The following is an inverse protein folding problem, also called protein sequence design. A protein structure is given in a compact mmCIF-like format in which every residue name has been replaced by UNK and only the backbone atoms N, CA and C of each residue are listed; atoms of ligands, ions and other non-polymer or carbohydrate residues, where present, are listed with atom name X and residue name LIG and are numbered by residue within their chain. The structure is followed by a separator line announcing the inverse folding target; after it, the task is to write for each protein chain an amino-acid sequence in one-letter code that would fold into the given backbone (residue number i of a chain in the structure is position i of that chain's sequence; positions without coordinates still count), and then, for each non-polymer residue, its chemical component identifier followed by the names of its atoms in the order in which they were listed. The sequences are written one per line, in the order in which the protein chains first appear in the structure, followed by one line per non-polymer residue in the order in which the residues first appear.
data_IF_128401553109
#
_entry.id   IF_128401553109
#
_cell.length_a   1.000
_cell.length_b   1.000
_cell.length_c   1.000
_cell.angle_alpha   90.00
_cell.angle_beta   90.00
_cell.angle_gamma   90.00
#
_symmetry.space_group_name_H-M   'P 1'
#
loop_
_entity.id
_entity.type
_entity.pdbx_description
1 polymer ?
#
# COMPACT_ATOMS: atom_id res chain seq x y z
N UNK A 1 73.24 -5.30 -3.37
CA UNK A 1 73.06 -6.14 -4.20
C UNK A 1 73.23 -7.63 -3.87
N UNK A 2 72.24 -8.54 -4.23
CA UNK A 2 70.82 -8.83 -5.02
C UNK A 2 69.99 -9.05 -3.75
N UNK A 3 68.40 -8.87 -3.74
CA UNK A 3 67.61 -8.91 -4.58
C UNK A 3 67.20 -10.75 -4.53
N UNK A 4 65.87 -11.13 -4.29
CA UNK A 4 65.08 -10.89 -4.88
C UNK A 4 63.39 -11.42 -4.25
N UNK A 5 62.18 -10.46 -4.30
CA UNK A 5 61.21 -10.71 -4.90
C UNK A 5 60.14 -11.32 -4.93
N UNK A 6 59.12 -11.08 -5.01
CA UNK A 6 57.38 -11.43 -5.35
C UNK A 6 57.25 -12.63 -3.93
N UNK A 7 55.90 -12.46 -3.57
CA UNK A 7 54.66 -11.52 -3.98
C UNK A 7 53.61 -12.70 -4.20
N UNK A 8 52.58 -12.36 -2.90
CA UNK A 8 51.39 -13.17 -2.89
C UNK A 8 50.56 -12.22 -2.50
N UNK A 9 49.55 -11.91 -3.07
CA UNK A 9 48.14 -11.20 -3.58
C UNK A 9 47.50 -11.78 -2.56
N UNK A 10 47.03 -10.29 -1.68
CA UNK A 10 45.88 -10.56 -0.85
C UNK A 10 44.69 -10.33 -1.63
N UNK A 11 44.07 -11.42 -2.14
CA UNK A 11 42.14 -11.09 -2.20
C UNK A 11 41.94 -10.62 -1.39
N UNK A 12 41.43 -9.58 -1.54
CA UNK A 12 40.71 -8.75 -0.32
C UNK A 12 39.13 -8.84 -1.43
N UNK A 13 38.96 -10.01 -0.73
CA UNK A 13 37.08 -10.27 -0.89
C UNK A 13 36.34 -9.19 -0.31
N UNK A 14 36.09 -7.90 -0.81
CA UNK A 14 35.32 -6.98 -1.05
C UNK A 14 33.59 -7.86 -0.75
N UNK A 15 33.20 -8.19 0.44
CA UNK A 15 31.62 -8.61 0.97
C UNK A 15 31.42 -7.15 1.16
N UNK A 16 29.95 -6.73 -0.32
CA UNK A 16 28.95 -6.03 -0.34
C UNK A 16 27.93 -6.32 0.41
N UNK A 17 28.26 -6.72 1.64
CA UNK A 17 26.68 -6.69 2.08
C UNK A 17 26.00 -5.38 2.08
N UNK A 18 24.81 -5.63 1.90
CA UNK A 18 23.95 -4.73 1.23
C UNK A 18 24.06 -3.79 2.77
N UNK A 19 24.20 -2.73 3.02
CA UNK A 19 24.31 -1.96 3.79
C UNK A 19 22.45 -1.98 3.83
N UNK A 20 21.53 -2.47 4.76
CA UNK A 20 20.46 -1.47 4.59
C UNK A 20 21.03 -0.11 5.38
N UNK A 21 20.78 0.67 4.63
CA UNK A 21 20.94 2.08 4.88
C UNK A 21 20.56 2.50 6.45
N UNK A 22 21.03 2.79 7.41
CA UNK A 22 20.39 3.46 8.55
C UNK A 22 18.95 4.40 8.18
N UNK A 23 17.78 4.11 7.88
CA UNK A 23 16.89 4.88 7.96
C UNK A 23 17.36 6.11 8.45
N UNK A 24 17.79 7.17 8.00
CA UNK A 24 17.92 8.80 8.72
C UNK A 24 16.48 9.59 9.18
N UNK A 25 16.25 8.50 10.34
CA UNK A 25 15.39 9.66 11.57
C UNK A 25 15.24 11.15 11.28
N UNK A 26 14.59 11.75 10.71
CA UNK A 26 13.33 13.31 10.25
C UNK A 26 13.32 14.07 11.38
N UNK A 27 13.42 14.70 11.93
CA UNK A 27 12.66 15.31 13.41
C UNK A 27 11.60 16.30 12.38
N UNK A 28 10.52 15.19 12.67
CA UNK A 28 8.99 15.90 13.01
C UNK A 28 8.32 16.14 14.11
N UNK A 29 7.16 17.02 14.03
CA UNK A 29 6.96 17.68 15.19
C UNK A 29 5.81 16.62 15.94
N UNK A 30 4.93 15.81 15.14
CA UNK A 30 4.60 15.33 15.67
C UNK A 30 4.04 13.76 14.76
N UNK A 31 3.91 12.74 15.40
CA UNK A 31 3.05 11.36 14.37
C UNK A 31 1.97 11.56 15.14
N UNK A 32 0.71 11.29 14.32
CA UNK A 32 -0.75 10.93 14.37
C UNK A 32 -0.87 10.07 14.05
N UNK A 33 -1.45 8.23 15.03
CA UNK A 33 -1.60 7.46 14.42
C UNK A 33 -3.31 6.81 14.70
N UNK A 34 -4.01 6.95 13.02
CA UNK A 34 -5.19 6.35 12.88
C UNK A 34 -5.38 5.15 12.92
N UNK A 35 -6.03 4.79 14.44
CA UNK A 35 -5.75 3.22 14.71
C UNK A 35 -6.95 2.52 13.99
N UNK A 36 -6.74 1.29 13.74
CA UNK A 36 -7.85 0.49 13.26
C UNK A 36 -8.57 -0.58 14.03
N UNK A 37 -9.48 -1.20 13.44
CA UNK A 37 -10.44 -2.11 14.50
C UNK A 37 -9.71 -3.63 14.95
N UNK A 38 -8.79 -3.61 14.34
CA UNK A 38 -8.24 -4.84 14.96
C UNK A 38 -7.31 -4.51 15.72
N UNK A 39 -6.39 -3.13 15.63
CA UNK A 39 -5.35 -3.00 16.84
C UNK A 39 -6.22 -1.13 17.29
N UNK A 40 -7.45 -1.40 18.22
CA UNK A 40 -7.79 -0.30 18.44
C UNK A 40 -7.31 0.77 19.24
N UNK A 41 -5.82 0.30 19.61
CA UNK A 41 -5.09 1.16 20.60
C UNK A 41 -3.78 1.85 19.63
N UNK A 42 -3.79 1.21 18.53
CA UNK A 42 -2.82 1.65 17.51
C UNK A 42 -1.43 1.43 17.75
N UNK A 43 -1.29 0.28 18.78
CA UNK A 43 0.37 -0.23 19.79
C UNK A 43 1.03 -0.58 18.38
N UNK A 44 2.25 -0.22 18.26
CA UNK A 44 3.55 -0.84 17.63
C UNK A 44 3.00 -0.06 16.02
N UNK A 45 1.90 0.51 15.74
CA UNK A 45 1.52 1.39 14.30
C UNK A 45 3.28 2.31 13.91
N UNK A 46 3.64 3.14 15.35
CA UNK A 46 4.87 3.86 15.63
C UNK A 46 5.87 3.06 15.04
N UNK A 47 5.92 2.07 14.98
CA UNK A 47 7.48 0.96 14.65
C UNK A 47 7.00 1.03 12.92
N UNK A 48 5.96 1.01 12.27
CA UNK A 48 6.11 0.64 10.99
C UNK A 48 6.99 1.26 9.78
N UNK A 49 7.51 0.61 9.39
CA UNK A 49 8.64 0.86 8.14
C UNK A 49 10.30 1.27 9.01
N UNK A 50 10.24 0.91 10.14
CA UNK A 50 11.41 0.26 11.41
C UNK A 50 11.51 1.73 11.95
N UNK A 51 10.09 2.62 12.06
CA UNK A 51 9.92 3.93 12.62
C UNK A 51 10.46 4.92 12.08
N UNK A 52 10.23 5.40 10.75
CA UNK A 52 10.28 6.11 9.81
C UNK A 52 9.58 7.70 10.21
N UNK A 53 8.48 7.46 10.38
CA UNK A 53 7.77 8.90 11.42
C UNK A 53 7.94 9.02 12.41
N UNK A 54 8.44 8.30 13.33
CA UNK A 54 8.41 8.03 15.03
C UNK A 54 9.20 9.05 15.53
N UNK A 55 9.61 10.33 15.32
CA UNK A 55 10.56 11.17 15.22
C UNK A 55 9.99 12.72 15.87
N UNK A 56 10.45 12.89 17.22
CA UNK A 56 10.01 14.17 17.68
C UNK A 56 10.03 14.53 19.21
N UNK A 57 10.07 15.43 20.02
CA UNK A 57 10.16 15.46 21.20
C UNK A 57 9.13 14.24 22.52
N UNK A 58 8.06 14.15 21.48
CA UNK A 58 6.39 13.66 22.04
C UNK A 58 6.12 12.53 21.66
N UNK A 59 5.07 11.84 22.83
CA UNK A 59 5.41 10.55 22.54
C UNK A 59 4.04 10.66 21.20
N UNK A 60 4.00 9.44 20.22
CA UNK A 60 2.91 9.48 19.46
C UNK A 60 1.38 9.80 19.98
N UNK A 61 0.41 10.77 19.26
CA UNK A 61 -0.66 10.77 19.45
C UNK A 61 -1.51 9.96 18.59
N UNK A 62 -2.22 8.97 19.82
CA UNK A 62 -2.91 8.05 18.86
C UNK A 62 -4.82 8.84 19.06
N UNK A 63 -5.01 8.50 17.79
CA UNK A 63 -6.45 8.53 17.35
C UNK A 63 -7.41 7.33 17.59
N UNK A 64 -8.02 7.02 18.35
CA UNK A 64 -8.51 5.70 18.95
C UNK A 64 -9.47 5.43 17.62
N UNK A 65 -9.58 4.16 17.06
CA UNK A 65 -10.42 3.75 15.99
C UNK A 65 -11.97 4.13 16.30
N UNK A 66 -12.33 3.71 17.58
CA UNK A 66 -13.91 4.35 17.86
C UNK A 66 -14.09 5.58 17.45
N UNK A 67 -13.38 6.42 17.27
CA UNK A 67 -13.21 8.28 17.50
C UNK A 67 -13.66 7.96 15.43
N UNK A 68 -12.85 7.50 15.38
CA UNK A 68 -12.99 7.87 13.57
C UNK A 68 -12.38 8.55 12.69
N UNK A 69 -12.93 9.47 12.14
CA UNK A 69 -12.56 10.06 11.25
C UNK A 69 -11.95 11.71 11.78
N UNK A 70 -13.19 11.54 12.84
CA UNK A 70 -13.46 12.68 13.87
C UNK A 70 -12.07 12.81 14.69
N UNK A 71 -11.46 11.87 15.69
CA UNK A 71 -10.86 11.71 16.51
C UNK A 71 -9.34 11.70 15.58
N UNK A 72 -9.50 11.33 14.45
CA UNK A 72 -8.07 11.95 13.29
C UNK A 72 -7.79 13.49 13.24
N UNK A 73 -9.24 14.60 12.45
CA UNK A 73 -9.26 15.46 12.45
C UNK A 73 -9.23 16.47 13.93
N UNK A 74 -9.69 15.68 15.05
CA UNK A 74 -9.33 16.28 16.05
C UNK A 74 -7.24 16.26 16.56
N UNK A 75 -6.80 15.15 16.46
CA UNK A 75 -5.41 14.73 16.51
C UNK A 75 -4.87 15.77 15.86
N UNK A 76 -5.04 16.32 14.62
CA UNK A 76 -4.72 17.31 14.02
C UNK A 76 -4.45 18.18 14.45
N UNK A 77 -5.93 19.02 14.60
CA UNK A 77 -6.32 20.57 14.88
C UNK A 77 -5.75 20.88 16.56
N UNK A 78 -5.78 19.32 17.46
CA UNK A 78 -4.75 19.55 18.69
C UNK A 78 -3.01 20.21 18.49
N UNK A 79 -2.90 19.58 17.41
CA UNK A 79 -1.31 19.96 17.10
C UNK A 79 -1.34 20.70 15.92
N UNK A 80 -1.99 21.74 15.48
CA UNK A 80 -2.17 22.59 14.64
C UNK A 80 -0.54 23.97 14.43
N UNK A 81 -0.13 23.95 15.42
CA UNK A 81 0.80 24.91 15.84
C UNK A 81 1.98 23.83 15.78
N UNK A 82 2.61 22.40 15.85
CA UNK A 82 3.36 21.92 15.64
C UNK A 82 3.59 21.78 13.84
N UNK A 83 4.94 21.99 13.37
CA UNK A 83 5.53 21.89 12.04
C UNK A 83 5.39 20.47 11.80
N UNK A 84 5.31 19.73 10.47
CA UNK A 84 5.63 18.57 10.13
C UNK A 84 4.93 17.55 10.80
N UNK A 85 3.62 17.65 11.06
CA UNK A 85 2.88 16.57 11.48
C UNK A 85 2.51 15.22 10.53
N UNK A 86 2.98 14.43 10.88
CA UNK A 86 2.33 13.10 9.89
C UNK A 86 1.57 12.50 10.44
N UNK A 87 0.09 12.20 9.68
CA UNK A 87 -0.59 11.33 10.23
C UNK A 87 -0.68 9.20 9.24
N UNK A 88 -0.41 8.68 9.94
CA UNK A 88 -0.12 7.13 9.66
C UNK A 88 -1.20 6.50 10.23
N UNK A 89 -1.41 5.68 9.60
CA UNK A 89 -2.97 4.44 9.72
C UNK A 89 -2.94 3.79 8.80
N UNK A 90 -3.30 2.81 9.54
CA UNK A 90 -3.60 1.28 8.73
C UNK A 90 -4.74 0.60 8.52
N UNK A 91 -5.17 -0.31 7.67
CA UNK A 91 -6.13 -1.11 7.22
C UNK A 91 -7.67 -0.33 7.43
N UNK A 92 -8.53 -0.37 8.41
CA UNK A 92 -9.79 0.78 8.63
C UNK A 92 -9.67 2.05 9.09
N UNK A 93 -8.55 2.26 9.72
CA UNK A 93 -7.85 3.58 10.62
C UNK A 93 -7.52 4.16 9.06
N UNK A 94 -6.96 3.59 8.06
CA UNK A 94 -6.93 4.18 6.59
C UNK A 94 -7.88 4.73 6.16
N UNK A 95 -8.92 3.77 5.91
CA UNK A 95 -10.30 4.01 5.43
C UNK A 95 -10.94 5.58 6.21
N UNK A 96 -11.22 5.63 7.65
CA UNK A 96 -11.40 6.70 8.41
C UNK A 96 -10.21 7.89 7.63
N UNK A 97 -8.91 7.75 7.51
CA UNK A 97 -8.03 8.88 6.96
C UNK A 97 -8.73 9.32 5.38
N UNK A 98 -8.88 8.69 4.59
CA UNK A 98 -9.48 8.69 3.20
C UNK A 98 -11.13 9.30 3.43
N UNK A 99 -12.28 9.39 4.37
CA UNK A 99 -13.23 10.40 4.28
C UNK A 99 -12.66 11.80 4.61
N UNK A 100 -11.56 11.30 6.11
CA UNK A 100 -11.30 12.71 5.69
C UNK A 100 -10.37 13.61 5.03
N UNK A 101 -9.68 12.84 4.34
CA UNK A 101 -8.69 13.39 2.91
C UNK A 101 -10.08 13.94 2.05
N UNK A 102 -11.25 13.49 2.09
CA UNK A 102 -12.20 13.32 1.25
C UNK A 102 -13.21 14.37 1.28
N UNK A 103 -13.34 14.29 2.48
CA UNK A 103 -14.15 16.01 3.23
C UNK A 103 -12.92 17.44 3.12
N UNK A 104 -11.72 17.00 3.56
CA UNK A 104 -11.05 18.22 3.00
C UNK A 104 -11.02 18.49 1.78
N UNK A 105 -10.88 17.93 0.74
CA UNK A 105 -10.60 18.12 -0.82
C UNK A 105 -12.26 18.93 -1.04
N UNK A 106 -13.25 18.11 -0.22
CA UNK A 106 -14.75 18.95 -0.51
C UNK A 106 -14.91 19.98 0.56
N UNK A 107 -14.46 20.25 1.16
CA UNK A 107 -14.82 21.96 2.06
C UNK A 107 -13.91 23.19 2.03
N UNK A 108 -12.64 22.71 1.60
CA UNK A 108 -11.20 23.43 1.79
C UNK A 108 -11.08 23.50 3.44
N UNK A 109 -11.19 22.44 3.94
CA UNK A 109 -11.05 22.63 5.13
C UNK A 109 -9.23 22.39 5.88
N UNK A 110 -8.77 23.49 6.09
CA UNK A 110 -7.35 24.01 6.22
C UNK A 110 -6.69 22.49 7.16
N UNK A 111 -7.73 22.10 8.36
CA UNK A 111 -6.94 21.33 9.12
C UNK A 111 -6.73 20.43 8.81
N UNK A 112 -7.11 19.67 7.75
CA UNK A 112 -6.82 18.10 6.82
C UNK A 112 -5.57 18.43 6.29
N UNK A 113 -5.51 19.69 5.73
CA UNK A 113 -4.07 19.63 4.57
C UNK A 113 -2.68 20.55 5.63
N UNK A 114 -3.09 20.30 6.73
CA UNK A 114 -1.94 20.66 7.97
C UNK A 114 -0.90 19.71 7.91
N UNK A 115 -1.42 18.63 8.47
CA UNK A 115 -0.42 18.02 8.16
C UNK A 115 0.72 17.68 6.63
N UNK A 116 1.98 17.50 7.01
CA UNK A 116 3.21 17.43 5.71
C UNK A 116 2.65 16.48 4.39
N UNK A 117 2.32 14.91 5.36
CA UNK A 117 2.14 13.76 5.00
C UNK A 117 1.00 13.18 5.44
N UNK A 118 0.33 12.16 4.92
CA UNK A 118 -0.47 11.00 5.48
C UNK A 118 0.00 9.89 4.44
N UNK A 119 0.25 8.39 5.45
CA UNK A 119 0.48 7.34 5.11
C UNK A 119 -0.63 6.66 5.55
N UNK A 120 -0.99 5.57 4.34
CA UNK A 120 -2.12 5.35 4.44
C UNK A 120 -1.58 3.20 4.12
N UNK A 121 -1.30 2.79 4.98
CA UNK A 121 -0.73 1.54 5.23
C UNK A 121 -2.37 0.50 4.88
N UNK A 122 -1.80 -0.98 3.80
CA UNK A 122 -3.01 -1.56 4.03
C UNK A 122 -4.17 -1.04 3.70
N UNK A 123 -4.40 -0.38 2.74
CA UNK A 123 -5.63 0.56 2.89
C UNK A 123 -6.53 -0.07 2.68
N UNK A 124 -7.94 -0.12 3.32
CA UNK A 124 -9.11 -0.97 2.91
C UNK A 124 -10.24 0.38 1.88
N UNK A 125 -9.47 1.09 1.62
CA UNK A 125 -10.21 2.66 1.17
C UNK A 125 -9.57 2.88 0.07
N UNK A 126 -8.66 2.00 -0.14
CA UNK A 126 -8.03 1.88 -1.87
C UNK A 126 -8.79 1.95 -2.88
N UNK A 127 -8.49 2.99 -3.98
CA UNK A 127 -9.57 3.11 -5.03
C UNK A 127 -10.09 1.62 -5.77
N UNK A 128 -8.73 0.81 -6.24
CA UNK A 128 -8.96 -0.62 -6.92
C UNK A 128 -8.23 -1.58 -5.65
N UNK A 129 -8.87 -2.21 -5.35
CA UNK A 129 -8.45 -3.49 -4.61
C UNK A 129 -9.09 -3.74 -2.73
N UNK A 130 -9.25 -2.11 -2.66
CA UNK A 130 -9.77 -2.19 -0.60
C UNK A 130 -10.92 -2.51 -0.47
N UNK A 131 -11.00 -3.54 0.42
CA UNK A 131 -11.85 -3.86 0.73
C UNK A 131 -13.12 -3.58 1.29
N UNK A 132 -13.34 -2.09 1.62
CA UNK A 132 -14.71 -1.28 1.95
C UNK A 132 -14.69 -0.59 0.72
N UNK A 133 -13.76 -0.47 -0.36
CA UNK A 133 -14.29 0.29 -1.74
C UNK A 133 -14.77 -0.75 -2.90
N UNK A 134 -14.01 -2.05 -2.84
CA UNK A 134 -14.47 -2.79 -3.09
C UNK A 134 -15.99 -3.57 -3.20
N UNK A 135 -16.52 -3.70 -1.73
CA UNK A 135 -17.14 -3.90 -0.80
C UNK A 135 -18.16 -3.31 0.09
N UNK A 136 -19.01 -2.19 -0.99
CA UNK A 136 -19.38 -0.82 -0.21
C UNK A 136 -20.64 -1.49 0.86
N UNK A 137 -20.80 -2.71 1.23
CA UNK A 137 -22.05 -3.63 1.99
C UNK A 137 -21.37 -3.39 3.11
N UNK A 138 -19.75 -3.41 3.37
CA UNK A 138 -19.46 -3.13 4.70
C UNK A 138 -19.17 -2.46 5.64
N UNK A 139 -20.14 -1.51 4.66
CA UNK A 139 -20.19 0.30 5.99
C UNK A 139 -21.38 -0.29 6.34
N UNK A 140 -22.09 -1.02 6.56
CA UNK A 140 -22.73 -1.62 7.52
C UNK A 140 -22.39 -1.76 8.64
N UNK A 141 -21.00 -2.13 8.86
CA UNK A 141 -20.35 -2.78 9.55
C UNK A 141 -19.62 -1.96 10.48
N UNK A 142 -19.49 -0.85 9.78
CA UNK A 142 -18.98 0.64 10.13
C UNK A 142 -17.27 0.34 9.37
N UNK A 143 -17.12 -0.16 7.95
CA UNK A 143 -16.38 0.18 6.96
C UNK A 143 -16.47 1.67 6.48
N UNK A 144 -15.70 2.64 6.26
CA UNK A 144 -15.65 4.15 5.22
C UNK A 144 -15.32 3.26 3.98
N UNK A 145 -16.53 3.60 3.22
CA UNK A 145 -16.23 2.56 1.31
C UNK A 145 -15.44 4.23 0.60
N UNK A 146 -15.67 5.38 1.39
CA UNK A 146 -14.62 5.88 0.26
C UNK A 146 -13.54 6.51 0.09
N UNK A 147 -12.94 6.08 -1.26
CA UNK A 147 -12.20 5.87 -2.16
C UNK A 147 -10.91 7.01 -1.62
N UNK A 148 -9.85 6.45 -1.24
CA UNK A 148 -8.63 7.88 -1.31
C UNK A 148 -8.50 8.45 -2.42
N UNK A 149 -8.76 9.97 -2.03
CA UNK A 149 -8.60 10.55 -3.47
C UNK A 149 -7.44 10.71 -3.79
N UNK A 150 -7.13 11.09 -5.60
CA UNK A 150 -5.87 11.62 -5.76
C UNK A 150 -5.60 13.12 -5.53
N UNK A 151 -6.25 13.55 -5.62
CA UNK A 151 -5.90 15.21 -5.02
C UNK A 151 -6.57 15.67 -4.19
N UNK A 152 -6.08 15.28 -3.09
CA UNK A 152 -6.61 16.26 -1.44
C UNK A 152 -6.03 17.39 -1.08
N UNK A 153 -5.11 17.89 -2.07
CA UNK A 153 -4.46 19.23 -1.60
C UNK A 153 -3.54 18.76 -0.88
N UNK A 154 -2.90 17.78 0.24
CA UNK A 154 -1.54 17.47 0.75
C UNK A 154 -1.23 15.87 0.33
N UNK A 155 0.09 15.63 0.43
CA UNK A 155 0.69 14.68 -0.18
C UNK A 155 0.01 13.47 0.45
N UNK A 156 -0.34 12.09 -0.17
CA UNK A 156 -0.73 10.99 0.29
C UNK A 156 0.43 10.05 -0.07
N UNK A 157 0.65 8.77 0.47
CA UNK A 157 1.42 7.71 0.01
C UNK A 157 0.31 6.52 0.65
N UNK A 158 -0.48 6.09 -0.54
CA UNK A 158 -1.50 5.03 -0.61
C UNK A 158 -0.50 3.47 -0.78
N UNK A 159 -0.08 2.99 0.81
CA UNK A 159 0.01 1.63 0.35
C UNK A 159 -0.73 0.45 0.45
N UNK A 160 -0.60 -0.67 -0.68
CA UNK A 160 -1.24 -1.57 -1.17
C UNK A 160 0.24 -2.63 -0.85
N UNK A 161 -0.62 -4.30 -1.06
CA UNK A 161 0.35 -5.76 -0.93
C UNK A 161 -0.79 -6.31 -2.06
N UNK A 162 -0.10 -7.02 -2.84
CA UNK A 162 -1.14 -7.65 -3.88
C UNK A 162 -1.67 -8.90 -3.21
N UNK A 163 -2.68 -9.49 -3.73
CA UNK A 163 -3.63 -10.10 -2.94
C UNK A 163 -4.12 -10.28 -1.67
N UNK A 164 -3.47 -8.93 -0.73
CA UNK A 164 -4.26 -8.96 0.66
C UNK A 164 -5.19 -8.51 0.61
N UNK A 165 -6.30 -9.19 1.02
CA UNK A 165 -7.84 -8.76 1.42
C UNK A 165 -7.80 -7.52 1.85
N UNK A 166 -7.19 -7.07 2.94
CA UNK A 166 -7.44 -5.63 2.95
C UNK A 166 -7.60 -4.24 2.31
N UNK A 167 -5.89 -4.58 1.56
CA UNK A 167 -5.62 -3.19 0.17
C UNK A 167 -6.18 -3.89 -0.88
N UNK A 168 -6.47 -5.36 -1.34
CA UNK A 168 -6.30 -5.80 -3.01
C UNK A 168 -7.23 -7.34 -3.03
N UNK A 169 -8.60 -6.98 -2.69
CA UNK A 169 -9.32 -7.70 -2.43
C UNK A 169 -9.54 -8.03 -3.95
N UNK A 170 -9.80 -9.42 -4.87
CA UNK A 170 -10.49 -9.65 -6.04
C UNK A 170 -11.56 -8.79 -6.49
N UNK A 171 -11.54 -8.38 -7.53
CA UNK A 171 -12.89 -8.14 -8.06
C UNK A 171 -13.93 -8.80 -8.60
N UNK A 172 -14.06 -9.99 -9.05
CA UNK A 172 -14.57 -10.99 -9.13
C UNK A 172 -14.78 -12.20 -8.15
N UNK A 173 -15.71 -12.07 -6.98
CA UNK A 173 -15.90 -12.84 -5.74
C UNK A 173 -16.18 -14.19 -6.27
N UNK A 174 -16.22 -14.51 -7.26
CA UNK A 174 -16.33 -15.94 -7.30
C UNK A 174 -15.18 -16.58 -7.69
N UNK A 175 -14.45 -16.04 -8.40
CA UNK A 175 -13.11 -16.69 -8.53
C UNK A 175 -12.50 -17.26 -7.23
N UNK A 176 -12.71 -18.43 -6.62
CA UNK A 176 -12.52 -18.94 -5.45
C UNK A 176 -10.97 -19.20 -5.49
N UNK A 177 -10.51 -19.68 -6.02
CA UNK A 177 -8.83 -19.77 -6.26
C UNK A 177 -8.10 -17.86 -5.88
N UNK A 178 -8.74 -17.44 -6.76
CA UNK A 178 -8.36 -15.53 -6.26
C UNK A 178 -8.62 -15.55 -4.44
N UNK A 179 -9.70 -15.74 -4.57
CA UNK A 179 -10.48 -15.61 -2.87
C UNK A 179 -9.58 -16.60 -2.03
N UNK A 180 -9.19 -17.22 -1.93
CA UNK A 180 -7.99 -18.45 -1.62
C UNK A 180 -7.01 -17.77 -1.33
N UNK A 181 -6.44 -17.53 -2.24
CA UNK A 181 -4.83 -16.97 -2.60
C UNK A 181 -4.92 -15.24 -1.63
N UNK A 182 -5.97 -14.57 -1.69
CA UNK A 182 -6.16 -13.43 -1.29
C UNK A 182 -6.27 -13.49 0.40
N UNK A 183 -6.84 -14.50 0.55
CA UNK A 183 -6.86 -15.44 2.12
C UNK A 183 -5.59 -15.35 2.80
N UNK A 184 -4.75 -16.41 2.38
CA UNK A 184 -3.58 -16.61 2.23
C UNK A 184 -2.23 -15.87 2.46
N UNK A 185 -2.56 -14.78 1.52
CA UNK A 185 -1.98 -13.38 1.96
C UNK A 185 -2.30 -12.58 2.86
N UNK A 186 -3.33 -12.86 3.43
CA UNK A 186 -3.44 -11.15 4.70
C UNK A 186 -2.99 -12.41 5.80
N UNK A 187 -3.13 -13.64 5.97
CA UNK A 187 -2.78 -14.43 6.88
C UNK A 187 -1.07 -14.12 7.01
N UNK A 188 -0.51 -14.92 5.73
CA UNK A 188 1.03 -14.74 5.90
C UNK A 188 1.42 -12.96 5.98
N UNK A 189 0.82 -12.16 5.56
CA UNK A 189 0.95 -10.68 5.40
C UNK A 189 1.51 -10.23 7.09
N UNK A 190 -0.21 -11.00 8.34
CA UNK A 190 -0.11 -10.39 8.95
C UNK A 190 0.80 -10.77 10.22
N UNK A 191 1.20 -12.10 9.63
CA UNK A 191 2.58 -12.27 10.84
C UNK A 191 4.25 -11.86 10.22
N UNK A 192 4.59 -11.26 9.17
CA UNK A 192 5.71 -9.77 8.72
C UNK A 192 5.58 -8.84 8.52
N UNK A 193 4.58 -8.33 9.29
CA UNK A 193 3.97 -7.01 9.28
C UNK A 193 5.21 -5.53 9.48
N UNK A 194 5.81 -6.10 10.67
CA UNK A 194 7.04 -4.65 10.60
C UNK A 194 8.15 -5.14 10.33
N UNK A 195 8.81 -5.80 8.98
CA UNK A 195 9.91 -5.08 8.63
C UNK A 195 10.04 -4.93 7.30
N UNK A 196 9.24 -4.43 6.23
CA UNK A 196 9.44 -4.24 5.14
C UNK A 196 10.00 -2.80 5.17
N UNK A 197 11.31 -2.82 3.73
CA UNK A 197 11.87 -1.88 2.88
C UNK A 197 10.89 -0.53 2.63
N UNK A 198 10.77 0.44 3.24
CA UNK A 198 9.77 1.53 2.81
C UNK A 198 10.59 2.45 1.78
N UNK A 199 9.64 2.43 0.36
CA UNK A 199 10.82 3.06 -0.68
C UNK A 199 10.19 4.38 -0.98
N UNK A 200 9.38 4.94 0.24
CA UNK A 200 9.19 6.70 0.38
C UNK A 200 10.09 6.99 1.65
N UNK A 201 10.68 8.05 1.35
CA UNK A 201 11.21 8.86 2.57
C UNK A 201 10.48 9.66 3.48
N UNK A 202 10.78 10.48 4.61
CA UNK A 202 10.17 11.08 5.73
C UNK A 202 9.17 11.86 5.04
N UNK A 203 9.52 12.64 4.24
CA UNK A 203 8.96 13.78 3.29
C UNK A 203 7.53 13.75 2.29
N UNK A 204 7.59 12.24 1.93
CA UNK A 204 6.56 11.78 0.96
C UNK A 204 7.53 11.49 -0.12
N UNK A 205 8.47 11.52 -0.51
CA UNK A 205 8.91 11.22 -1.85
C UNK A 205 9.47 10.15 -2.13
N UNK A 206 9.89 9.88 -3.47
CA UNK A 206 10.04 8.27 -3.93
C UNK A 206 11.81 8.54 -3.69
N UNK A 207 12.61 7.65 -2.88
CA UNK A 207 13.62 7.30 -2.09
C UNK A 207 14.49 7.45 -3.72
N UNK A 208 15.81 7.75 -3.60
CA UNK A 208 16.46 7.65 -4.85
C UNK A 208 16.46 7.28 -6.32
N UNK A 209 15.12 8.61 -6.18
CA UNK A 209 14.13 8.70 -7.20
C UNK A 209 15.24 9.75 -8.49
N UNK A 210 15.90 9.32 -9.57
CA UNK A 210 16.58 10.46 -10.38
C UNK A 210 15.97 10.95 -11.10
N UNK A 211 16.52 11.49 -12.19
CA UNK A 211 15.43 12.42 -13.10
C UNK A 211 14.56 11.25 -13.99
N UNK A 212 15.14 10.20 -14.30
CA UNK A 212 14.28 8.98 -15.06
C UNK A 212 13.12 8.72 -14.56
N UNK A 213 13.21 8.63 -13.11
CA UNK A 213 12.36 7.81 -11.99
C UNK A 213 11.50 9.02 -12.18
N UNK A 214 11.75 10.34 -11.82
CA UNK A 214 11.29 11.54 -11.74
C UNK A 214 10.12 11.95 -13.20
N UNK A 215 11.11 11.98 -13.90
CA UNK A 215 9.68 12.06 -15.65
C UNK A 215 8.84 10.72 -15.60
N UNK A 216 8.86 9.79 -14.84
CA UNK A 216 8.06 8.65 -15.17
C UNK A 216 6.79 8.84 -14.47
N UNK A 217 6.63 9.30 -12.93
CA UNK A 217 6.05 9.16 -12.54
C UNK A 217 5.51 10.72 -12.57
N UNK A 218 6.09 12.10 -13.06
CA UNK A 218 4.95 13.01 -13.44
C UNK A 218 4.57 13.02 -15.03
N UNK A 219 4.39 11.67 -15.60
CA UNK A 219 3.71 11.34 -16.66
C UNK A 219 3.02 10.37 -16.74
N UNK A 220 2.89 9.88 -15.20
CA UNK A 220 1.85 8.94 -15.02
C UNK A 220 2.20 7.32 -14.95
N UNK A 221 3.37 7.21 -15.32
CA UNK A 221 4.11 6.01 -15.60
C UNK A 221 4.27 5.08 -13.92
N UNK A 222 4.91 4.31 -14.31
CA UNK A 222 4.55 3.20 -13.17
C UNK A 222 6.30 2.84 -12.89
N UNK A 223 6.97 3.07 -11.73
CA UNK A 223 8.41 2.63 -11.89
C UNK A 223 8.23 1.46 -10.64
N UNK A 224 9.27 0.40 -11.25
CA UNK A 224 9.63 -0.57 -10.45
C UNK A 224 10.54 -0.92 -10.05
N UNK A 225 10.74 -0.97 -8.81
CA UNK A 225 11.71 -1.07 -7.76
C UNK A 225 12.01 -2.42 -7.06
N UNK A 226 13.60 -3.03 -7.42
CA UNK A 226 13.84 -4.45 -6.21
C UNK A 226 13.93 -3.77 -4.93
N UNK A 227 13.81 -4.03 -3.90
CA UNK A 227 13.58 -3.99 -2.20
C UNK A 227 14.41 -4.85 -1.95
N UNK A 228 14.73 -4.86 -0.38
CA UNK A 228 14.99 -6.09 -0.03
C UNK A 228 14.08 -7.33 0.63
N UNK A 229 12.72 -7.00 0.40
CA UNK A 229 11.16 -7.40 0.98
C UNK A 229 10.88 -8.00 -0.33
N UNK A 230 11.03 -7.89 -1.67
CA UNK A 230 10.86 -7.70 -3.13
C UNK A 230 10.67 -6.68 -3.70
N UNK A 231 9.54 -7.15 -4.79
CA UNK A 231 9.24 -5.77 -5.89
C UNK A 231 8.12 -5.01 -5.35
N UNK A 232 8.35 -3.85 -5.58
CA UNK A 232 7.56 -2.57 -5.40
C UNK A 232 7.57 -1.68 -6.67
N UNK A 233 5.96 -1.60 -6.60
CA UNK A 233 5.36 -0.96 -8.07
C UNK A 233 5.11 0.82 -7.66
N UNK A 234 5.59 1.83 -7.74
CA UNK A 234 5.06 2.81 -7.51
C UNK A 234 4.80 3.80 -8.60
N UNK A 235 3.31 4.29 -8.37
CA UNK A 235 2.95 5.13 -9.28
C UNK A 235 2.32 6.51 -8.67
N UNK A 236 1.89 8.14 -9.46
CA UNK A 236 2.07 9.16 -8.58
C UNK A 236 1.09 9.44 -9.43
N UNK A 237 -0.18 10.03 -9.07
CA UNK A 237 -0.93 10.44 -9.53
C UNK A 237 -1.58 11.77 -8.73
N UNK A 238 -1.64 12.68 -9.23
CA UNK A 238 -1.94 14.32 -8.59
C UNK A 238 -0.92 14.85 -7.39
N UNK A 239 -1.57 14.34 -6.35
CA UNK A 239 -0.84 14.37 -4.81
C UNK A 239 -0.77 12.91 -4.28
N UNK A 240 -1.19 12.01 -4.87
CA UNK A 240 -1.11 10.34 -4.11
C UNK A 240 -0.28 9.79 -4.80
N UNK A 241 0.35 9.40 -3.95
CA UNK A 241 1.67 8.27 -4.50
C UNK A 241 1.27 7.15 -3.55
N UNK A 242 0.98 6.07 -4.74
CA UNK A 242 0.89 4.41 -4.65
C UNK A 242 1.74 3.92 -4.87
N UNK A 243 2.15 3.24 -3.65
CA UNK A 243 3.19 2.03 -3.55
C UNK A 243 2.57 0.63 -3.33
N UNK A 244 2.54 -0.46 -4.55
CA UNK A 244 2.01 -1.65 -4.50
C UNK A 244 3.25 -2.40 -4.40
N UNK A 245 3.27 -3.38 -2.93
CA UNK A 245 3.96 -4.40 -2.95
C UNK A 245 3.93 -5.32 -3.54
N UNK A 246 4.52 -6.29 -5.15
CA UNK A 246 4.02 -7.90 -4.97
C UNK A 246 4.66 -8.60 -4.14
N UNK A 247 3.82 -9.94 -4.27
CA UNK A 247 4.33 -10.94 -3.40
C UNK A 247 5.56 -12.40 -5.03
N UNK A 248 6.37 -12.06 -4.02
CA UNK A 248 7.07 -13.37 -4.82
C UNK A 248 7.06 -14.35 -5.10
N UNK A 249 5.96 -15.25 -4.26
CA UNK A 249 5.37 -16.35 -4.29
C UNK A 249 3.73 -16.06 -4.14
N UNK A 250 3.02 -17.34 -5.09
CA UNK A 250 1.76 -16.85 -5.16
C UNK A 250 1.53 -17.35 -3.69
N UNK A 251 0.96 -16.90 -2.69
CA UNK A 251 0.53 -17.40 -1.36
C UNK A 251 -0.69 -18.61 -1.46
N UNK A 252 -1.01 -19.08 -2.40
CA UNK A 252 -1.72 -20.04 -2.76
C UNK A 252 -0.99 -21.32 -2.41
N UNK A 253 0.37 -21.60 -3.09
CA UNK A 253 0.98 -22.60 -3.19
C UNK A 253 2.21 -22.07 -2.02
N UNK A 254 1.85 -21.29 -0.95
CA UNK A 254 2.97 -21.17 -0.02
C UNK A 254 2.62 -22.85 1.12
N UNK A 255 1.76 -23.56 0.98
CA UNK A 255 1.82 -24.81 1.86
C UNK A 255 2.54 -25.93 1.10
N UNK A 256 2.72 -25.98 0.00
CA UNK A 256 3.56 -27.15 -0.44
C UNK A 256 4.88 -26.63 -0.23
N UNK A 257 5.51 -25.46 -0.51
CA UNK A 257 6.98 -25.08 -0.03
C UNK A 257 7.63 -25.49 1.35
N UNK A 258 6.52 -25.92 1.79
CA UNK A 258 7.01 -26.18 3.63
C UNK A 258 7.23 -27.73 3.31
N UNK A 259 7.14 -28.42 2.05
CA UNK A 259 8.15 -29.86 1.83
C UNK A 259 9.25 -29.71 1.55
N UNK A 260 9.52 -28.81 1.72
CA UNK A 260 11.64 -28.63 1.17
C UNK A 260 11.86 -28.78 -0.45
N UNK A 261 12.46 -28.85 -0.76
CA UNK A 261 12.71 -28.72 -2.44
C UNK A 261 11.75 -30.04 -3.47
N UNK A 262 11.44 -31.27 -2.82
CA UNK A 262 10.02 -31.36 -4.09
C UNK A 262 9.12 -30.66 -3.29
N UNK A 263 8.73 -29.93 -2.52
CA UNK A 263 7.51 -28.99 -2.22
C UNK A 263 7.52 -27.92 -3.37
N UNK A 264 8.99 -27.10 -3.05
CA UNK A 264 9.32 -25.86 -3.70
C UNK A 264 9.19 -26.06 -5.44
N UNK A 265 9.68 -27.10 -5.78
CA UNK A 265 9.96 -27.59 -7.66
C UNK A 265 8.49 -27.46 -7.61
N UNK A 266 7.52 -28.54 -7.05
CA UNK A 266 6.54 -28.83 -7.57
C UNK A 266 5.45 -27.07 -7.52
N UNK A 267 5.87 -26.42 -6.47
CA UNK A 267 5.43 -24.74 -5.92
C UNK A 267 5.91 -24.13 -7.57
N UNK A 268 6.90 -24.27 -8.17
CA UNK A 268 7.51 -22.93 -9.11
C UNK A 268 6.96 -23.83 -10.17
N UNK A 269 6.34 -24.86 -10.50
CA UNK A 269 6.38 -25.50 -12.15
C UNK A 269 4.96 -24.73 -11.78
N UNK A 270 3.92 -25.10 -10.59
CA UNK A 270 2.86 -24.62 -10.88
C UNK A 270 2.40 -23.03 -10.71
N UNK A 271 3.51 -22.43 -10.32
CA UNK A 271 3.25 -20.97 -9.90
C UNK A 271 2.78 -20.17 -10.89
N UNK A 272 3.27 -20.79 -12.12
CA UNK A 272 2.81 -19.45 -13.31
C UNK A 272 2.06 -19.39 -13.85
N UNK A 273 0.88 -21.03 -14.18
CA UNK A 273 -0.34 -21.51 -14.54
C UNK A 273 -1.12 -21.04 -13.32
N UNK A 274 -0.94 -21.18 -11.95
CA UNK A 274 -1.96 -20.70 -10.81
C UNK A 274 -2.23 -19.46 -10.91
N UNK A 275 -0.82 -18.55 -11.05
CA UNK A 275 -0.83 -16.84 -10.96
C UNK A 275 -2.03 -16.77 -11.86
N UNK A 276 -2.02 -17.21 -13.00
CA UNK A 276 -2.89 -16.59 -14.15
C UNK A 276 -4.16 -16.66 -13.82
N UNK A 277 -4.86 -17.76 -13.13
CA UNK A 277 -6.05 -18.59 -12.77
C UNK A 277 -6.91 -16.88 -11.06
N UNK A 278 -5.16 -16.50 -10.66
CA UNK A 278 -5.51 -16.00 -9.45
C UNK A 278 -5.62 -14.61 -9.74
N UNK A 279 -4.93 -14.34 -11.26
CA UNK A 279 -4.87 -12.75 -11.55
C UNK A 279 -5.99 -12.25 -12.11
N UNK A 280 -6.94 -14.20 -12.93
CA UNK A 280 -8.30 -13.52 -13.42
C UNK A 280 -9.11 -13.24 -12.36
N UNK A 281 -9.02 -12.86 -11.27
CA UNK A 281 -9.93 -12.37 -10.74
C UNK A 281 -9.71 -11.43 -10.44
N UNK A 282 -8.80 -10.42 -10.99
CA UNK A 282 -8.58 -8.91 -10.48
C UNK A 282 -8.82 -8.37 -12.02
N UNK A 283 -8.70 -7.14 -11.54
CA UNK A 283 -8.96 -5.65 -12.69
C UNK A 283 -7.80 -5.92 -13.83
N UNK A 284 -8.27 -6.31 -15.31
CA UNK A 284 -6.73 -6.10 -15.95
C UNK A 284 -6.03 -7.20 -16.12
N UNK A 285 -6.16 -8.52 -15.52
CA UNK A 285 -5.41 -9.31 -14.75
C UNK A 285 -3.99 -8.92 -13.94
N UNK A 286 -4.46 -8.00 -13.27
CA UNK A 286 -3.34 -7.54 -12.80
C UNK A 286 -3.76 -6.99 -11.37
N UNK A 287 -3.36 -7.63 -10.36
CA UNK A 287 -3.65 -6.94 -8.86
C UNK A 287 -3.57 -5.77 -8.86
N UNK A 288 -2.25 -5.25 -8.59
CA UNK A 288 -1.69 -3.69 -8.76
C UNK A 288 -2.21 -2.66 -9.67
N UNK A 289 -2.34 -2.86 -11.04
CA UNK A 289 -2.82 -2.45 -12.19
C UNK A 289 -4.01 -1.26 -11.63
N UNK A 290 -4.18 -0.17 -11.85
CA UNK A 290 -4.47 1.15 -12.09
C UNK A 290 -5.21 1.31 -10.61
N UNK A 291 -4.33 1.88 -9.73
CA UNK A 291 -4.65 1.77 -8.42
C UNK A 291 -5.64 3.56 -8.27
N UNK A 292 -5.23 4.09 -8.86
CA UNK A 292 -6.10 5.45 -8.43
C UNK A 292 -7.96 5.11 -9.31
N UNK A 293 -7.86 4.01 -9.95
CA UNK A 293 -9.47 3.82 -10.37
C UNK A 293 -9.93 3.12 -9.49
N UNK A 294 -11.18 4.20 -9.06
CA UNK A 294 -12.18 3.11 -8.30
C UNK A 294 -12.87 2.35 -8.95
N UNK A 295 -12.77 1.12 -8.10
CA UNK A 295 -13.09 -0.57 -8.95
C UNK A 295 -13.92 -1.45 -7.68
N UNK A 296 -15.38 -1.18 -7.79
CA UNK A 296 -16.04 -1.99 -7.14
C UNK A 296 -16.01 -3.25 -7.22
N UNK A 297 -16.41 -4.06 -6.98
CA UNK A 297 -16.69 -5.66 -7.16
C UNK A 297 -17.38 -5.83 -8.47
N UNK A 298 -17.27 -6.61 -9.66
CA UNK A 298 -17.81 -7.21 -10.51
C UNK A 298 -18.23 -8.37 -11.21
N UNK A 299 -19.42 -8.71 -11.27
CA UNK A 299 -20.10 -10.13 -11.70
C UNK A 299 -18.90 -10.69 -13.01
N UNK A 300 -18.80 -10.70 -13.88
CA UNK A 300 -18.09 -11.06 -15.07
C UNK A 300 -16.89 -10.30 -15.53
N UNK A 301 -15.78 -11.15 -15.95
CA UNK A 301 -14.82 -10.44 -16.88
C UNK A 301 -14.81 -9.37 -17.57
N UNK A 302 -13.96 -9.03 -18.30
CA UNK A 302 -14.30 -8.31 -20.02
C UNK A 302 -13.35 -9.16 -20.88
N UNK A 303 -14.09 -9.22 -22.18
CA UNK A 303 -13.45 -10.09 -23.31
C UNK A 303 -11.89 -9.82 -23.24
N UNK A 304 -11.24 -8.63 -23.09
CA UNK A 304 -9.77 -8.53 -22.92
C UNK A 304 -9.21 -9.48 -21.73
N UNK A 305 -9.80 -9.27 -20.67
CA UNK A 305 -9.33 -10.12 -19.36
C UNK A 305 -9.21 -11.10 -19.62
N UNK A 306 -10.54 -12.08 -20.47
CA UNK A 306 -10.39 -13.43 -20.55
C UNK A 306 -9.40 -13.68 -21.59
N UNK A 307 -9.19 -13.01 -22.92
CA UNK A 307 -7.96 -13.39 -23.74
C UNK A 307 -6.58 -13.27 -22.98
N UNK A 308 -6.80 -12.19 -22.10
CA UNK A 308 -5.14 -12.11 -21.48
C UNK A 308 -5.31 -13.75 -20.77
N UNK A 309 -5.93 -13.65 -19.87
CA UNK A 309 -6.17 -14.88 -18.86
C UNK A 309 -5.71 -16.03 -19.81
N UNK A 310 -6.62 -16.77 -20.68
CA UNK A 310 -6.02 -17.56 -21.95
C UNK A 310 -4.58 -17.39 -22.21
N UNK A 311 -4.33 -16.61 -22.52
CA UNK A 311 -2.36 -16.59 -23.11
C UNK A 311 -1.62 -16.58 -22.09
N UNK A 312 -2.10 -15.80 -21.01
CA UNK A 312 -1.16 -16.10 -19.53
C UNK A 312 -1.08 -17.43 -19.03
N UNK A 313 -2.18 -18.31 -18.98
CA UNK A 313 -1.97 -19.47 -18.44
C UNK A 313 -1.79 -20.72 -19.15
N UNK A 314 -1.95 -20.52 -20.55
CA UNK A 314 -1.26 -21.05 -21.80
C UNK A 314 0.68 -21.28 -21.63
N UNK A 315 1.04 -19.97 -21.47
CA UNK A 315 2.43 -19.64 -21.47
C UNK A 315 3.04 -20.11 -20.08
N UNK A 316 2.14 -20.19 -18.86
CA UNK A 316 2.38 -20.42 -17.57
C UNK A 316 2.49 -22.40 -17.38
N UNK A 317 1.72 -22.64 -17.99
CA UNK A 317 1.67 -24.28 -18.24
C UNK A 317 2.93 -24.57 -18.97
N UNK A 318 3.03 -23.75 -20.10
CA UNK A 318 4.53 -24.37 -20.98
C UNK A 318 5.63 -23.95 -20.31
N UNK A 319 5.53 -23.32 -19.10
CA UNK A 319 6.91 -22.58 -18.51
C UNK A 319 6.79 -23.98 -17.12
N UNK A 320 5.83 -24.14 -16.43
CA UNK A 320 5.76 -25.46 -15.39
C UNK A 320 6.26 -26.43 -16.20
N UNK A 321 5.87 -26.79 -17.34
CA UNK A 321 6.56 -28.06 -18.08
C UNK A 321 8.15 -27.84 -17.87
N UNK A 322 8.54 -26.59 -18.28
CA UNK A 322 9.98 -26.86 -18.56
C UNK A 322 10.86 -26.66 -17.32
N UNK A 323 10.41 -26.23 -16.21
CA UNK A 323 10.67 -26.17 -15.07
C UNK A 323 10.82 -27.96 -14.69
N UNK A 324 9.73 -28.51 -14.72
CA UNK A 324 10.04 -29.98 -14.46
C UNK A 324 10.81 -30.68 -15.16
N UNK A 325 11.11 -30.41 -16.66
CA UNK A 325 11.65 -31.15 -17.45
C UNK A 325 13.45 -30.46 -17.22
N UNK A 326 13.82 -29.69 -16.71
CA UNK A 326 15.07 -28.70 -16.90
C UNK A 326 15.64 -29.87 -15.16
N UNK A 327 14.75 -29.74 -14.26
CA UNK A 327 14.72 -30.40 -13.29
C UNK A 327 15.50 -32.28 -13.38
N UNK A 328 14.60 -32.89 -14.29
CA UNK A 328 14.51 -34.09 -13.77
C UNK A 328 15.48 -34.45 -15.29
N UNK A 329 16.30 -33.18 -15.74
CA UNK A 329 17.51 -33.72 -16.95
C UNK A 329 18.80 -33.47 -16.11
N UNK A 330 18.63 -32.29 -14.96
CA UNK A 330 19.79 -32.44 -13.93
C UNK A 330 20.08 -33.34 -12.81
N UNK A 331 18.63 -34.33 -12.93
CA UNK A 331 18.93 -35.62 -11.96
C UNK A 331 19.56 -36.56 -12.84
N UNK A 332 19.61 -36.55 -13.72
CA UNK A 332 19.75 -38.07 -14.98
C UNK A 332 21.28 -37.68 -15.36
N UNK A 333 21.86 -36.40 -15.52
CA UNK A 333 23.32 -36.20 -15.62
C UNK A 333 24.44 -36.13 -14.23
N UNK A 334 24.14 -36.23 -13.19
CA UNK A 334 24.41 -36.36 -11.37
C UNK A 334 25.47 -37.74 -11.58
N UNK A 335 26.66 -37.61 -11.87
CA UNK A 335 27.44 -38.92 -11.35
C UNK A 335 27.48 -38.92 -9.54
N UNK A 336 27.43 -40.04 -8.94
CA UNK A 336 27.64 -39.98 -7.74
C UNK A 336 28.86 -39.52 -6.87
N UNK A 337 28.91 -38.37 -6.44
CA UNK A 337 30.14 -38.33 -5.66
C UNK A 337 29.70 -37.17 -5.04
N UNK A 338 29.94 -36.82 -3.33
CA UNK A 338 30.27 -36.18 -2.56
C UNK A 338 30.07 -34.55 -2.19
N UNK A 339 29.20 -34.41 -1.58
CA UNK A 339 29.46 -32.85 -0.61
C UNK A 339 30.57 -31.95 -0.96
N UNK A 340 30.25 -31.06 -1.92
CA UNK A 340 30.55 -29.42 -1.53
C UNK A 340 29.52 -28.83 -1.57
N UNK A 341 29.84 -27.28 -1.12
CA UNK A 341 28.57 -26.49 -1.31
C UNK A 341 29.09 -25.37 -2.29
N UNK A 342 28.36 -24.96 -2.98
CA UNK A 342 27.96 -23.62 -4.06
C UNK A 342 26.82 -22.93 -4.68
N UNK A 343 26.54 -22.07 -4.32
CA UNK A 343 25.75 -20.78 -4.21
C UNK A 343 24.65 -21.60 -5.15
N UNK A 344 23.34 -20.79 -4.88
CA UNK A 344 21.98 -20.37 -5.84
C UNK A 344 22.05 -19.63 -6.68
N UNK A 345 22.05 -20.23 -8.18
CA UNK A 345 22.14 -18.69 -9.37
C UNK A 345 20.30 -18.75 -9.98
N UNK A 346 20.54 -17.61 -9.38
CA UNK A 346 18.94 -16.95 -9.66
C UNK A 346 18.56 -16.75 -11.31
N UNK A 347 17.51 -17.44 -11.43
CA UNK A 347 16.93 -17.37 -13.29
C UNK A 347 16.87 -15.59 -13.26
N UNK A 348 17.09 -14.95 -14.47
CA UNK A 348 16.97 -13.60 -15.27
C UNK A 348 15.66 -13.20 -15.18
N UNK A 349 15.55 -12.00 -14.60
CA UNK A 349 14.13 -11.31 -15.08
C UNK A 349 14.27 -11.49 -16.87
N UNK A 350 12.49 -11.12 -16.97
CA UNK A 350 12.41 -10.82 -18.34
C UNK A 350 11.69 -9.22 -18.34
N UNK A 351 11.86 -8.85 -19.34
CA UNK A 351 11.67 -7.32 -19.68
C UNK A 351 10.52 -7.33 -19.69
N UNK A 352 9.98 -6.27 -18.49
CA UNK A 352 8.47 -5.68 -18.86
C UNK A 352 8.26 -5.36 -20.53
N UNK A 353 7.01 -5.24 -20.67
CA UNK A 353 6.62 -4.61 -22.18
C UNK A 353 6.46 -3.50 -21.85
N UNK A 354 6.98 -2.55 -22.86
CA UNK A 354 7.47 -1.24 -23.32
C UNK A 354 5.73 -0.68 -23.33
N UNK A 355 5.60 -0.01 -22.52
CA UNK A 355 3.96 0.82 -22.51
C UNK A 355 4.21 2.20 -22.59
N UNK A 356 4.57 2.34 -23.91
CA UNK A 356 3.99 3.47 -24.69
C UNK A 356 2.66 3.95 -25.40
N UNK A 357 2.04 5.01 -24.71
CA UNK A 357 0.88 5.26 -25.62
C UNK A 357 0.66 6.06 -27.08
N UNK A 358 0.28 5.40 -27.81
CA UNK A 358 0.17 5.73 -29.21
C UNK A 358 -1.37 7.10 -28.85
N UNK A 359 -1.22 7.98 -29.44
CA UNK A 359 -2.11 9.05 -29.24
C UNK A 359 -3.16 9.26 -30.96
N UNK A 360 -4.58 8.40 -30.16
CA UNK A 360 -5.73 8.18 -31.45
C UNK A 360 -6.91 9.14 -30.56
N UNK A 361 -7.23 10.78 -31.18
CA UNK A 361 -8.63 10.86 -31.69
C UNK A 361 -9.74 11.34 -30.89
N UNK A 362 -10.04 12.53 -30.75
CA UNK A 362 -11.36 12.93 -30.36
C UNK A 362 -12.29 12.32 -30.94
N UNK A 363 -13.41 11.67 -30.49
CA UNK A 363 -14.87 11.97 -30.44
C UNK A 363 -15.52 11.90 -29.11
N UNK A 364 -16.75 12.32 -29.48
CA UNK A 364 -17.36 12.72 -28.69
C UNK A 364 -18.76 11.89 -27.50
N UNK A 365 -18.48 12.29 -26.25
CA UNK A 365 -19.70 11.74 -25.37
C UNK A 365 -20.82 10.98 -25.52
N UNK A 366 -21.01 10.00 -24.64
CA UNK A 366 -22.39 10.25 -23.62
C UNK A 366 -22.37 10.06 -22.42
N UNK A 367 -22.94 10.88 -21.43
CA UNK A 367 -22.84 10.77 -20.06
C UNK A 367 -23.77 9.60 -19.79
N UNK A 368 -23.41 8.91 -18.59
CA UNK A 368 -24.13 8.22 -17.62
C UNK A 368 -23.95 8.71 -16.22
N UNK A 369 -24.46 9.71 -15.76
CA UNK A 369 -24.70 10.26 -14.50
C UNK A 369 -25.92 9.19 -13.63
N UNK A 370 -25.32 8.41 -12.29
CA UNK A 370 -26.26 8.38 -11.77
C UNK A 370 -25.75 7.38 -10.10
N UNK A 371 -24.73 7.90 -9.25
CA UNK A 371 -24.40 7.38 -8.09
C UNK A 371 -23.39 8.06 -7.30
N UNK A 372 -23.08 9.19 -7.64
CA UNK A 372 -22.07 10.68 -7.14
C UNK A 372 -23.06 11.39 -6.22
N UNK A 373 -24.16 11.42 -6.44
CA UNK A 373 -24.97 12.20 -5.61
C UNK A 373 -25.05 11.54 -3.77
N UNK A 374 -25.18 10.96 -3.70
CA UNK A 374 -25.88 10.19 -2.13
C UNK A 374 -24.44 10.16 -1.71
N UNK A 375 -23.42 10.17 -1.97
CA UNK A 375 -22.00 9.85 -1.19
C UNK A 375 -21.83 11.20 -0.62
N UNK A 376 -21.74 12.47 -1.86
CA UNK A 376 -21.60 13.74 -1.84
C UNK A 376 -22.43 14.29 -0.50
N UNK A 377 -24.29 14.00 -0.77
CA UNK A 377 -24.49 14.30 0.23
C UNK A 377 -24.63 13.39 1.78
N UNK A 378 -23.91 12.33 1.34
CA UNK A 378 -23.46 11.95 2.93
C UNK A 378 -22.29 12.74 3.97
N UNK A 379 -21.01 13.47 2.83
CA UNK A 379 -20.10 13.64 3.36
C UNK A 379 -20.29 15.41 4.21
N UNK A 380 -21.39 15.65 2.90
CA UNK A 380 -21.55 16.70 3.50
C UNK A 380 -22.54 17.02 4.36
N UNK A 381 -23.21 15.99 5.07
CA UNK A 381 -24.19 16.03 6.15
C UNK A 381 -23.18 15.76 7.18
N UNK A 382 -22.20 14.46 7.38
CA UNK A 382 -21.25 15.11 8.59
C UNK A 382 -20.39 16.34 8.31
N UNK A 383 -20.20 17.04 7.34
CA UNK A 383 -19.40 17.90 7.45
C UNK A 383 -20.13 18.64 8.40
N UNK A 384 -21.55 18.98 8.07
CA UNK A 384 -22.55 20.14 8.80
C UNK A 384 -22.75 19.53 10.22
N UNK A 385 -22.70 18.55 10.40
CA UNK A 385 -22.48 17.85 12.02
C UNK A 385 -21.00 18.39 13.01
N UNK A 386 -19.54 18.56 12.32
CA UNK A 386 -18.74 19.13 12.24
C UNK A 386 -18.65 20.49 12.96
N UNK A 387 -18.79 21.28 12.28
CA UNK A 387 -19.35 22.38 11.95
C UNK A 387 -19.85 23.08 13.23
N UNK A 388 -21.37 22.03 13.56
CA UNK A 388 -22.40 22.60 14.48
C UNK A 388 -21.49 22.19 16.09
N UNK A 389 -20.58 21.70 16.01
CA UNK A 389 -20.28 21.06 17.82
C UNK A 389 -19.32 22.29 17.97
N UNK A 390 -18.77 22.91 17.34
CA UNK A 390 -17.60 24.17 17.98
C UNK A 390 -18.63 25.32 18.35
N UNK A 391 -19.88 25.59 18.26
CA UNK A 391 -20.58 26.64 18.55
C UNK A 391 -21.50 26.55 19.93
N UNK A 392 -21.08 25.66 21.03
CA UNK A 392 -21.49 26.14 22.42
C UNK A 392 -20.98 25.99 23.35
N UNK A 393 -19.66 27.17 23.58
CA UNK A 393 -18.98 27.19 24.89
C UNK A 393 -19.74 29.09 25.29
N UNK A 394 -20.74 28.93 26.36
CA UNK A 394 -21.38 29.69 26.95
C UNK A 394 -20.08 31.03 27.45
N UNK A 395 -20.46 32.02 26.63
CA UNK A 395 -19.27 33.32 27.46
C UNK A 395 -20.23 33.78 28.88
N UNK A 396 -18.91 33.28 29.99
CA UNK A 396 -19.55 34.19 30.95
C UNK A 396 -19.23 35.80 30.89
N UNK A 397 -20.50 36.28 30.75
CA UNK A 397 -20.27 37.98 30.63
C UNK A 397 -19.61 38.35 32.20
N UNK A 398 -18.45 39.72 32.35
CA UNK A 398 -18.26 39.86 33.62
C UNK A 398 -18.87 41.28 33.86
N UNK A 399 -19.93 40.90 34.93
CA UNK A 399 -20.28 42.41 35.16
C UNK A 399 -20.07 42.72 36.84
N UNK A 400 -19.62 43.73 36.62
CA UNK A 400 -19.02 44.46 37.34
C UNK A 400 -20.27 45.84 37.50
N UNK A 401 -20.60 46.00 38.85
CA UNK A 401 -21.35 47.37 39.56
C UNK A 401 -22.18 47.10 40.23
N UNK A 402 -21.88 47.44 41.60
CA UNK A 402 -21.97 48.64 42.71
C UNK A 402 -23.91 48.24 43.14
N UNK A 403 -24.03 48.21 44.32
CA UNK A 403 -24.52 48.93 45.29
C UNK A 403 -25.88 48.54 45.68
N UNK A 404 -25.84 48.18 46.83
CA UNK A 404 -26.87 48.65 48.14
C UNK A 404 -26.77 48.47 49.87
N UNK A 405 -26.40 49.14 50.29
CA UNK A 405 -26.24 48.64 51.98
C UNK A 405 -27.36 48.41 53.05
N UNK A 406 -27.22 47.98 53.83
CA UNK A 406 -28.13 48.18 55.22
C UNK A 406 -29.28 46.75 55.74
N UNK A 407 -28.29 46.26 56.51
CA UNK A 407 -29.68 46.32 57.65
C UNK A 407 -30.27 44.82 57.59
N UNK A 408 -29.59 43.91 58.88
CA UNK A 408 -30.32 42.56 59.59
C UNK A 408 -29.81 42.10 60.02
#
# INVERSE_FOLDING_TARGET
MPASLLGGMALATAATLGATQPMTAVQLSALIIGASSTNPGGDGVADFYGGLYRQGRDEPVVANFFTGPFGIYRAIQDRSGDDDNVVLSSGWGAANASLLLTYGKLTHDPVVTQPTLYVLDNNVASPNGGFGTRLPLFTLIGVNPIPTPTDPGVPVVNVVYEYDINSNVPAYLWNAPAMANSLMAYLDRRLNQDRLDFPIDAEGNVRDCDATCHQTLDSGGTVVRQTADGTVRISKVDDTTYVGYESENLPLVSPLRAFGEPGNLLADAATPALRAVVDYGYPDNDPLANPQKYTPARLIPTRTETERFVRDFTAGVEEGANTLRDSGSAARTAPESKEDTVATTRPALRKSADFSPKPLGRDRASVSTNSSGTVVDGVRAWAKKLRGAAATAPRQDPSDGDGASAQG
#
